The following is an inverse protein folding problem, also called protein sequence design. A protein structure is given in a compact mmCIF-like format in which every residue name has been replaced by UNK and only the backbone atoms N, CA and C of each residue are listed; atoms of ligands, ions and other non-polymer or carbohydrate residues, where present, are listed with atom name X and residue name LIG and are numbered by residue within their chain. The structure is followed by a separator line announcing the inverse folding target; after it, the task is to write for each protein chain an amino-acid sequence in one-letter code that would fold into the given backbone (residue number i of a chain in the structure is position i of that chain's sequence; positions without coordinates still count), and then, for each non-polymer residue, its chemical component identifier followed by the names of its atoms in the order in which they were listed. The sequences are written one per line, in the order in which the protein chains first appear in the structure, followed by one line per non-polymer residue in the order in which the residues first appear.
data_IF_049526616178
#
_entry.id   IF_049526616178
#
_cell.length_a   1.000
_cell.length_b   1.000
_cell.length_c   1.000
_cell.angle_alpha   90.00
_cell.angle_beta   90.00
_cell.angle_gamma   90.00
#
_symmetry.space_group_name_H-M   'P 1'
#
loop_
_entity.id
_entity.type
_entity.pdbx_description
1 polymer ?
#
# COMPACT_ATOMS: atom_id res chain seq x y z
N UNK A 1 17.07 -29.64 -15.49
CA UNK A 1 15.61 -30.66 -14.65
C UNK A 1 14.54 -31.25 -16.18
N UNK A 2 14.72 -32.65 -15.81
CA UNK A 2 13.22 -33.35 -16.49
C UNK A 2 11.59 -32.95 -16.10
N UNK A 3 10.95 -33.28 -17.78
CA UNK A 3 9.87 -32.35 -17.23
C UNK A 3 9.38 -32.87 -16.16
N UNK A 4 9.48 -33.84 -15.63
CA UNK A 4 8.85 -34.62 -13.82
C UNK A 4 8.86 -33.84 -13.08
N UNK A 5 10.55 -33.39 -12.35
CA UNK A 5 10.84 -32.69 -11.64
C UNK A 5 10.33 -31.21 -11.45
N UNK A 6 10.16 -30.56 -12.98
CA UNK A 6 9.57 -29.35 -13.38
C UNK A 6 8.24 -29.21 -12.52
N UNK A 7 7.68 -30.67 -13.06
CA UNK A 7 6.17 -30.38 -12.48
C UNK A 7 5.95 -30.47 -10.98
N UNK A 8 6.98 -31.68 -10.50
CA UNK A 8 6.49 -31.40 -8.79
C UNK A 8 7.06 -30.11 -8.12
N UNK A 9 7.66 -29.42 -8.27
CA UNK A 9 8.26 -28.29 -7.88
C UNK A 9 6.98 -27.40 -8.10
N UNK A 10 6.33 -27.57 -9.47
CA UNK A 10 4.68 -26.62 -9.55
C UNK A 10 4.10 -27.19 -8.35
N UNK A 11 4.04 -28.88 -8.31
CA UNK A 11 2.58 -28.98 -7.94
C UNK A 11 3.12 -28.68 -6.31
N UNK A 12 4.30 -28.80 -5.53
CA UNK A 12 4.69 -28.33 -4.13
C UNK A 12 4.44 -26.81 -4.24
N UNK A 13 4.67 -26.07 -5.02
CA UNK A 13 4.41 -24.46 -4.91
C UNK A 13 3.33 -24.04 -4.77
N UNK A 14 2.34 -25.27 -5.63
CA UNK A 14 0.68 -24.82 -5.69
C UNK A 14 -0.44 -25.28 -4.11
N UNK A 15 1.13 -26.47 -3.55
CA UNK A 15 0.36 -26.39 -2.70
C UNK A 15 0.64 -25.95 -1.18
N UNK A 16 1.67 -25.12 -1.21
CA UNK A 16 1.91 -24.48 -0.20
C UNK A 16 1.44 -23.35 -0.36
N UNK A 17 0.80 -22.20 -1.72
CA UNK A 17 0.34 -21.76 -1.71
C UNK A 17 -1.32 -21.77 -1.50
N UNK A 18 -1.96 -23.01 -1.61
CA UNK A 18 -3.16 -23.53 -1.17
C UNK A 18 -3.73 -23.66 0.49
N UNK A 19 -2.39 -24.35 1.37
CA UNK A 19 -2.12 -24.02 2.42
C UNK A 19 -2.31 -22.53 3.26
N UNK A 20 -1.39 -21.63 2.46
CA UNK A 20 -1.31 -19.94 2.83
C UNK A 20 -2.80 -19.29 2.72
N UNK A 21 -3.43 -19.37 1.40
CA UNK A 21 -4.86 -19.74 1.44
C UNK A 21 -5.82 -19.72 2.33
N UNK A 22 -5.81 -21.21 2.18
CA UNK A 22 -6.88 -21.67 3.80
C UNK A 22 -6.30 -21.12 5.34
N UNK A 23 -5.06 -21.05 5.43
CA UNK A 23 -4.60 -20.50 6.70
C UNK A 23 -4.98 -18.76 6.81
N UNK A 24 -4.68 -18.28 6.00
CA UNK A 24 -5.16 -16.86 5.72
C UNK A 24 -7.29 -16.29 5.57
N UNK A 25 -7.77 -17.32 5.41
CA UNK A 25 -9.05 -17.47 5.35
C UNK A 25 -9.57 -17.36 6.97
N UNK A 26 -8.75 -18.17 7.58
CA UNK A 26 -9.28 -18.62 8.84
C UNK A 26 -9.11 -17.23 10.01
N UNK A 27 -8.55 -16.38 9.64
CA UNK A 27 -8.33 -15.53 10.78
C UNK A 27 -9.40 -13.94 10.88
N UNK A 28 -9.74 -13.79 9.33
CA UNK A 28 -11.02 -12.78 9.10
C UNK A 28 -12.50 -13.26 9.13
N UNK A 29 -12.61 -15.16 8.66
CA UNK A 29 -13.76 -15.36 8.18
C UNK A 29 -14.01 -14.67 6.76
N UNK A 30 -12.81 -14.62 6.40
CA UNK A 30 -12.76 -14.11 5.15
C UNK A 30 -12.84 -15.21 3.73
N UNK A 31 -13.81 -15.07 3.13
CA UNK A 31 -13.65 -16.29 2.01
C UNK A 31 -12.24 -16.07 1.07
N UNK A 32 -12.04 -17.77 1.30
CA UNK A 32 -10.86 -18.04 0.63
C UNK A 32 -10.86 -17.17 -0.94
N UNK A 33 -11.94 -17.09 -1.47
CA UNK A 33 -12.10 -16.39 -3.16
C UNK A 33 -11.45 -15.07 -3.26
N UNK A 34 -11.76 -14.11 -2.10
CA UNK A 34 -11.10 -12.98 -1.75
C UNK A 34 -9.59 -13.05 -1.71
N UNK A 35 -8.61 -13.85 -1.30
CA UNK A 35 -7.50 -14.36 -1.29
C UNK A 35 -6.64 -14.42 -2.19
N UNK A 36 -7.46 -15.19 -2.50
CA UNK A 36 -7.36 -15.63 -4.61
C UNK A 36 -7.17 -14.80 -5.44
N UNK A 37 -7.83 -13.74 -5.25
CA UNK A 37 -8.51 -12.61 -5.84
C UNK A 37 -7.45 -12.01 -5.72
N UNK A 38 -6.85 -11.05 -4.44
CA UNK A 38 -5.82 -10.38 -4.86
C UNK A 38 -4.30 -10.86 -4.93
N UNK A 39 -3.92 -12.00 -4.84
CA UNK A 39 -2.96 -12.75 -5.66
C UNK A 39 -2.55 -12.79 -6.59
N UNK A 40 -4.25 -13.15 -7.41
CA UNK A 40 -4.40 -12.43 -8.86
C UNK A 40 -4.11 -11.65 -9.20
N UNK A 41 -4.41 -10.33 -8.48
CA UNK A 41 -4.22 -9.09 -9.21
C UNK A 41 -2.78 -8.73 -8.80
N UNK A 42 -2.20 -9.33 -8.02
CA UNK A 42 -0.62 -9.00 -8.01
C UNK A 42 -0.01 -10.28 -9.18
N UNK A 43 -0.45 -10.91 -9.09
CA UNK A 43 0.38 -12.28 -10.14
C UNK A 43 -0.18 -11.00 -11.60
N UNK A 44 -1.12 -10.93 -12.29
CA UNK A 44 -1.44 -10.36 -13.27
C UNK A 44 -0.34 -9.17 -13.33
N UNK A 45 -0.42 -8.14 -12.38
CA UNK A 45 0.43 -6.92 -12.99
C UNK A 45 2.16 -7.11 -12.94
N UNK A 46 2.49 -8.14 -12.41
CA UNK A 46 3.94 -8.38 -12.67
C UNK A 46 3.62 -9.29 -13.58
N UNK A 47 2.80 -10.07 -14.33
CA UNK A 47 3.11 -10.57 -15.31
C UNK A 47 3.01 -9.53 -16.67
N UNK A 48 2.38 -8.38 -16.95
CA UNK A 48 1.98 -7.78 -17.10
C UNK A 48 3.07 -6.73 -17.36
N UNK A 49 3.86 -6.43 -16.26
CA UNK A 49 5.30 -5.85 -16.42
C UNK A 49 6.12 -6.73 -17.16
N UNK A 50 6.11 -7.87 -16.74
CA UNK A 50 7.41 -8.19 -17.29
C UNK A 50 6.95 -8.42 -18.93
N UNK A 51 5.91 -8.86 -19.39
CA UNK A 51 5.61 -8.82 -20.77
C UNK A 51 5.38 -7.88 -21.95
N UNK A 52 5.33 -6.15 -21.24
CA UNK A 52 5.77 -4.76 -21.11
C UNK A 52 7.02 -4.94 -21.65
N UNK A 53 8.08 -4.94 -20.11
CA UNK A 53 9.56 -5.09 -20.80
C UNK A 53 10.58 -5.75 -21.73
N UNK A 54 9.43 -7.01 -22.07
CA UNK A 54 10.15 -8.03 -23.07
C UNK A 54 10.05 -7.73 -24.23
N UNK A 55 8.57 -7.26 -24.08
CA UNK A 55 8.16 -6.71 -26.01
C UNK A 55 9.03 -5.12 -26.07
N UNK A 56 9.22 -4.37 -25.12
CA UNK A 56 9.97 -3.21 -25.15
C UNK A 56 11.39 -3.45 -25.48
N UNK A 57 12.47 -4.51 -25.19
CA UNK A 57 13.38 -4.78 -25.28
C UNK A 57 13.30 -5.76 -26.31
N UNK A 58 12.85 -6.33 -27.33
CA UNK A 58 12.00 -6.71 -28.25
C UNK A 58 11.94 -6.21 -29.56
N UNK A 59 11.01 -5.52 -29.07
CA UNK A 59 10.85 -4.56 -30.69
C UNK A 59 10.78 -3.13 -30.29
N UNK A 60 12.35 -2.50 -30.40
CA UNK A 60 12.11 -1.29 -30.13
C UNK A 60 11.79 -0.13 -30.92
N UNK A 61 11.21 -0.87 -32.12
CA UNK A 61 11.07 0.07 -33.23
C UNK A 61 9.62 -0.36 -33.63
N UNK A 62 9.04 -0.54 -32.15
CA UNK A 62 7.54 -0.63 -32.44
C UNK A 62 6.71 0.76 -32.61
N UNK A 63 5.67 0.79 -33.71
CA UNK A 63 5.33 2.30 -34.01
C UNK A 63 4.28 2.70 -32.83
N UNK A 64 4.14 1.91 -31.98
CA UNK A 64 3.40 2.42 -30.68
C UNK A 64 4.10 3.04 -29.92
N UNK A 65 5.50 3.31 -30.11
CA UNK A 65 6.29 4.82 -29.41
C UNK A 65 6.10 6.15 -30.24
N UNK A 66 5.46 5.95 -31.59
CA UNK A 66 5.08 7.14 -31.79
C UNK A 66 4.10 7.36 -31.48
N UNK A 67 3.14 7.09 -30.82
CA UNK A 67 2.02 7.28 -30.57
C UNK A 67 1.57 7.97 -29.18
N UNK A 68 2.58 7.73 -28.34
CA UNK A 68 2.98 7.96 -26.93
C UNK A 68 3.74 9.06 -26.50
N UNK A 69 3.70 10.34 -25.90
CA UNK A 69 4.91 11.29 -25.50
C UNK A 69 6.30 10.58 -24.36
N UNK A 70 6.17 9.57 -24.24
CA UNK A 70 7.23 8.72 -23.45
C UNK A 70 6.54 7.46 -23.26
N UNK A 71 7.72 6.10 -22.61
CA UNK A 71 7.38 5.44 -22.56
C UNK A 71 6.36 4.83 -21.40
N UNK A 72 6.67 5.58 -20.47
CA UNK A 72 5.38 5.05 -19.07
C UNK A 72 3.77 5.76 -19.35
N UNK A 73 4.00 6.15 -20.22
CA UNK A 73 2.72 7.01 -20.27
C UNK A 73 1.55 5.74 -21.86
N UNK A 74 2.22 4.83 -21.96
CA UNK A 74 2.04 3.06 -22.92
C UNK A 74 1.41 2.24 -21.96
N UNK A 75 -0.29 2.42 -21.85
CA UNK A 75 -1.02 1.26 -21.04
C UNK A 75 -0.76 0.01 -21.42
N UNK A 76 -0.29 -0.96 -20.56
CA UNK A 76 -0.28 -2.37 -20.61
C UNK A 76 -0.84 -2.93 -21.98
N UNK A 77 -2.21 -2.49 -21.66
CA UNK A 77 -2.75 -3.73 -23.03
C UNK A 77 -2.14 -3.16 -24.20
N UNK A 78 -1.89 -2.03 -24.59
CA UNK A 78 -1.68 -2.01 -25.55
C UNK A 78 -0.26 -2.22 -26.44
N UNK A 79 0.41 -2.33 -25.01
CA UNK A 79 1.73 -3.29 -25.26
C UNK A 79 1.33 -4.44 -25.44
N UNK A 80 0.62 -5.30 -25.03
CA UNK A 80 0.49 -6.78 -24.77
C UNK A 80 -0.16 -6.98 -26.42
N UNK A 81 -0.87 -6.44 -26.74
CA UNK A 81 -1.81 -6.29 -27.97
C UNK A 81 -1.03 -6.22 -29.27
N UNK A 82 0.10 -5.63 -29.16
CA UNK A 82 1.42 -5.49 -30.28
C UNK A 82 2.43 -6.55 -30.16
N UNK A 83 2.70 -6.47 -28.57
CA UNK A 83 3.82 -7.97 -28.49
C UNK A 83 2.57 -9.24 -28.90
N UNK A 84 1.55 -9.25 -29.23
CA UNK A 84 0.71 -10.64 -29.77
C UNK A 84 0.78 -10.52 -30.96
N UNK A 85 0.82 -8.98 -31.72
CA UNK A 85 0.91 -9.28 -33.33
C UNK A 85 2.12 -9.71 -33.96
N UNK A 86 3.27 -8.93 -33.42
CA UNK A 86 4.63 -8.95 -33.66
C UNK A 86 5.01 -10.41 -33.33
N UNK A 87 4.58 -11.43 -32.13
CA UNK A 87 5.02 -12.76 -31.93
C UNK A 87 3.64 -13.22 -31.91
N UNK A 88 3.36 -13.88 -32.90
CA UNK A 88 2.04 -14.88 -32.58
C UNK A 88 2.23 -16.07 -31.88
N UNK A 89 3.22 -16.37 -31.50
CA UNK A 89 3.66 -17.80 -31.13
C UNK A 89 3.44 -17.48 -29.19
N UNK A 90 2.63 -18.17 -28.64
CA UNK A 90 2.13 -17.79 -27.13
C UNK A 90 3.70 -18.49 -26.40
N UNK A 91 4.18 -19.71 -27.03
CA UNK A 91 5.11 -20.31 -25.73
C UNK A 91 6.45 -19.27 -25.85
N UNK A 92 6.30 -18.83 -27.30
CA UNK A 92 7.70 -17.97 -27.02
C UNK A 92 7.73 -16.75 -26.79
N UNK A 93 6.68 -16.61 -26.83
CA UNK A 93 6.02 -15.01 -25.80
C UNK A 93 6.20 -15.64 -24.55
N UNK A 94 5.32 -16.21 -23.93
CA UNK A 94 5.84 -17.08 -22.20
C UNK A 94 7.68 -17.18 -22.02
N UNK A 95 8.60 -17.72 -22.87
CA UNK A 95 10.05 -17.72 -22.70
C UNK A 95 10.20 -16.27 -22.80
N UNK A 96 10.12 -15.18 -23.41
CA UNK A 96 10.50 -14.16 -23.22
C UNK A 96 10.12 -13.28 -22.11
N UNK A 97 9.52 -13.50 -21.62
CA UNK A 97 8.68 -12.56 -20.88
C UNK A 97 9.54 -13.38 -19.39
N UNK A 98 9.39 -14.49 -19.36
CA UNK A 98 9.96 -15.44 -18.03
C UNK A 98 11.58 -15.02 -18.09
N UNK A 99 11.84 -15.25 -19.52
CA UNK A 99 13.60 -14.30 -19.05
C UNK A 99 13.59 -12.59 -18.42
N UNK A 100 12.41 -12.12 -18.11
CA UNK A 100 12.58 -10.66 -17.66
C UNK A 100 12.60 -10.75 -15.98
N UNK A 101 13.75 -10.11 -15.31
CA UNK A 101 13.37 -9.84 -13.75
C UNK A 101 13.21 -8.74 -13.63
N UNK A 102 12.44 -8.15 -13.10
CA UNK A 102 11.38 -7.21 -12.30
C UNK A 102 12.25 -7.03 -10.60
N UNK A 103 11.85 -5.50 -10.26
CA UNK A 103 12.06 -5.21 -9.12
C UNK A 103 11.27 -5.57 -8.38
N UNK A 104 9.73 -6.04 -8.76
CA UNK A 104 8.69 -5.97 -7.97
C UNK A 104 8.37 -7.53 -7.86
N UNK A 105 8.94 -8.42 -8.36
CA UNK A 105 8.82 -9.78 -8.07
C UNK A 105 9.61 -10.32 -6.90
N UNK A 106 10.29 -9.10 -6.32
CA UNK A 106 11.57 -9.24 -5.31
C UNK A 106 10.63 -8.80 -4.20
N UNK A 107 9.64 -7.78 -4.42
CA UNK A 107 9.17 -7.23 -3.15
C UNK A 107 8.10 -7.35 -2.12
N UNK A 108 7.78 -7.86 -1.40
CA UNK A 108 7.02 -8.10 -0.15
C UNK A 108 5.76 -7.05 -0.45
N UNK A 109 4.45 -8.08 -1.36
CA UNK A 109 3.18 -7.38 -1.72
C UNK A 109 2.02 -7.92 -0.47
N UNK A 110 1.46 -6.58 0.24
CA UNK A 110 0.12 -6.70 1.57
C UNK A 110 -0.46 -7.82 0.93
N UNK A 111 -1.01 -8.72 1.42
CA UNK A 111 -2.00 -10.23 2.04
C UNK A 111 -3.00 -10.30 2.44
N UNK A 112 -2.78 -9.36 3.41
CA UNK A 112 -3.89 -9.63 4.52
C UNK A 112 -3.52 -8.39 5.95
N UNK A 113 -4.45 -7.59 6.13
CA UNK A 113 -4.26 -6.80 7.59
C UNK A 113 -4.51 -7.31 8.61
N UNK A 114 -3.74 -7.59 9.88
CA UNK A 114 -4.08 -8.28 10.31
C UNK A 114 -4.34 -6.54 12.21
N UNK A 115 -5.77 -7.05 12.32
CA UNK A 115 -5.89 -5.38 13.18
C UNK A 115 -6.06 -6.11 14.87
N UNK A 116 -6.34 -7.35 15.05
CA UNK A 116 -6.18 -7.51 16.64
C UNK A 116 -5.01 -8.20 17.23
N UNK A 117 -4.69 -7.93 18.24
CA UNK A 117 -3.58 -8.92 18.82
C UNK A 117 -3.76 -10.48 19.09
N UNK A 118 -4.80 -11.10 18.77
CA UNK A 118 -5.08 -12.36 18.65
C UNK A 118 -4.82 -12.75 17.44
N UNK A 119 -5.16 -12.11 16.40
CA UNK A 119 -4.82 -12.64 14.90
C UNK A 119 -3.30 -12.60 14.76
N UNK A 120 -2.77 -10.96 15.43
CA UNK A 120 -1.20 -11.25 15.32
C UNK A 120 -0.64 -12.16 15.97
N UNK A 121 -1.17 -12.66 17.24
CA UNK A 121 -0.39 -14.18 17.56
C UNK A 121 -0.57 -15.55 16.95
N UNK A 122 -2.13 -15.73 16.36
CA UNK A 122 -2.46 -16.82 15.94
C UNK A 122 -1.34 -16.68 14.25
N UNK A 123 -1.70 -15.71 13.39
CA UNK A 123 -0.57 -15.38 12.35
C UNK A 123 0.71 -15.85 12.51
N UNK A 124 1.43 -15.28 13.53
CA UNK A 124 2.79 -15.53 13.88
C UNK A 124 3.66 -17.09 14.18
N UNK A 125 2.33 -17.96 14.87
CA UNK A 125 2.12 -19.48 14.91
C UNK A 125 2.08 -19.97 13.80
N UNK A 126 0.89 -19.61 12.97
CA UNK A 126 0.15 -20.73 11.39
C UNK A 126 1.57 -20.08 10.58
N UNK A 127 2.06 -19.12 10.86
CA UNK A 127 2.95 -19.04 9.61
C UNK A 127 4.65 -19.26 9.78
N UNK A 128 4.81 -19.71 10.82
CA UNK A 128 6.30 -19.47 11.49
C UNK A 128 7.11 -20.52 10.52
N UNK A 129 6.62 -21.57 10.14
CA UNK A 129 7.55 -22.41 8.82
C UNK A 129 6.93 -22.51 7.49
N UNK A 130 6.27 -21.55 7.08
CA UNK A 130 6.04 -20.60 6.00
C UNK A 130 6.81 -20.05 4.90
N UNK A 131 7.67 -20.79 4.08
CA UNK A 131 8.77 -19.55 3.59
C UNK A 131 7.77 -18.67 2.22
N UNK A 132 8.19 -17.62 2.45
CA UNK A 132 7.83 -16.68 1.82
C UNK A 132 6.16 -16.02 2.21
N UNK A 133 6.14 -15.81 3.47
CA UNK A 133 5.25 -15.40 4.17
C UNK A 133 5.88 -14.38 5.08
N UNK A 134 5.35 -13.05 5.50
CA UNK A 134 6.41 -12.09 6.17
C UNK A 134 5.43 -11.38 7.17
N UNK A 135 5.43 -11.14 8.67
CA UNK A 135 4.34 -10.33 9.00
C UNK A 135 4.69 -8.72 9.42
N UNK A 136 4.51 -7.96 8.90
CA UNK A 136 5.37 -6.73 8.67
C UNK A 136 4.03 -6.03 9.61
N UNK A 137 4.94 -5.20 10.60
CA UNK A 137 4.38 -4.25 11.45
C UNK A 137 4.01 -2.87 10.72
N UNK A 138 3.04 -2.28 10.70
CA UNK A 138 2.24 -1.01 9.98
C UNK A 138 1.82 -0.33 10.84
N UNK A 139 1.93 1.07 10.95
CA UNK A 139 1.82 2.44 11.82
C UNK A 139 0.39 2.90 11.16
N UNK A 140 -0.57 2.35 12.27
CA UNK A 140 -1.79 3.51 12.07
C UNK A 140 -2.33 3.97 12.45
N UNK A 141 -2.90 5.44 12.54
CA UNK A 141 -3.21 6.55 12.92
C UNK A 141 -4.60 6.01 13.80
N UNK A 142 -4.58 6.00 15.26
CA UNK A 142 -5.66 5.80 16.37
C UNK A 142 -6.45 7.20 16.84
N UNK A 143 -7.45 7.17 16.47
CA UNK A 143 -8.70 8.60 17.46
C UNK A 143 -8.79 7.86 18.47
N UNK A 144 -8.77 8.08 19.79
CA UNK A 144 -9.09 7.23 21.07
C UNK A 144 -10.71 8.19 21.10
N UNK A 145 -11.01 9.04 20.75
CA UNK A 145 -12.41 9.81 21.26
C UNK A 145 -13.17 10.39 19.89
N UNK A 146 -13.00 9.07 19.08
CA UNK A 146 -13.59 9.26 18.09
C UNK A 146 -14.07 10.51 17.32
N UNK A 147 -15.50 10.70 17.32
CA UNK A 147 -15.91 11.98 16.81
C UNK A 147 -15.27 13.41 17.35
N UNK A 148 -15.45 13.45 18.41
CA UNK A 148 -14.83 14.53 19.43
C UNK A 148 -13.82 15.18 18.71
N UNK A 149 -13.77 16.53 18.63
CA UNK A 149 -12.88 17.50 18.21
C UNK A 149 -12.66 17.14 16.48
N UNK A 150 -13.19 15.93 15.83
CA UNK A 150 -12.68 15.33 14.77
C UNK A 150 -12.20 16.41 13.52
N UNK A 151 -12.95 17.67 13.92
CA UNK A 151 -12.88 18.48 12.43
C UNK A 151 -11.90 19.49 13.01
N UNK A 152 -10.92 19.69 14.07
CA UNK A 152 -10.73 20.48 14.81
C UNK A 152 -8.85 19.56 14.74
N UNK A 153 -9.19 18.20 14.85
CA UNK A 153 -7.57 17.24 14.90
C UNK A 153 -7.71 16.60 13.30
N UNK A 154 -8.45 16.46 12.49
CA UNK A 154 -8.50 15.75 10.96
C UNK A 154 -7.97 14.49 11.33
N UNK A 155 -8.00 14.25 9.79
CA UNK A 155 -7.70 12.81 9.75
C UNK A 155 -6.88 12.49 8.58
N UNK A 156 -5.83 11.59 9.15
CA UNK A 156 -4.96 11.13 7.86
C UNK A 156 -6.02 9.86 7.05
N UNK A 157 -5.09 10.13 5.68
CA UNK A 157 -5.14 9.23 4.06
C UNK A 157 -4.32 9.34 3.20
N UNK A 158 -4.65 8.12 2.27
CA UNK A 158 -3.73 7.98 1.37
C UNK A 158 -3.02 9.37 0.34
N UNK A 159 -2.12 9.55 0.71
CA UNK A 159 -0.93 10.86 -0.24
C UNK A 159 -1.33 10.94 -1.76
N UNK A 160 -2.85 10.65 -2.18
CA UNK A 160 -2.91 10.66 -3.63
C UNK A 160 -2.98 12.17 -4.40
N UNK A 161 -3.09 12.73 -3.34
CA UNK A 161 -3.47 14.79 -4.25
C UNK A 161 -2.10 15.04 -4.72
N UNK A 162 -2.15 16.08 -5.37
CA UNK A 162 -1.19 16.54 -6.12
C UNK A 162 -0.01 17.58 -4.94
N UNK A 163 -1.22 18.01 -4.45
CA UNK A 163 -0.93 19.06 -3.23
C UNK A 163 0.21 18.76 -2.15
N UNK A 164 -0.40 17.49 -1.60
CA UNK A 164 0.04 16.65 -0.60
C UNK A 164 1.67 16.04 -0.94
N UNK A 165 1.51 15.84 -2.15
CA UNK A 165 3.15 15.55 -3.03
C UNK A 165 4.37 16.42 -3.38
N UNK A 166 3.98 17.39 -2.98
CA UNK A 166 4.21 18.98 -3.60
C UNK A 166 5.39 19.16 -2.10
N UNK A 167 4.57 19.49 -1.05
CA UNK A 167 5.04 19.43 0.67
C UNK A 167 6.64 19.11 0.83
N UNK A 168 6.94 18.09 0.56
CA UNK A 168 8.13 17.34 0.79
C UNK A 168 8.29 17.31 -1.04
N UNK A 169 8.12 17.39 -1.54
CA UNK A 169 9.15 16.62 -3.30
C UNK A 169 10.73 17.07 -3.50
N UNK A 170 10.84 17.84 -2.68
CA UNK A 170 12.46 18.08 -2.97
C UNK A 170 13.35 17.16 -2.11
N UNK A 171 12.87 16.46 -0.90
CA UNK A 171 13.36 15.63 -0.18
C UNK A 171 12.90 14.24 -0.53
N UNK A 172 13.91 13.54 -1.08
CA UNK A 172 13.94 12.02 -1.01
C UNK A 172 13.18 11.07 -0.10
N UNK A 173 13.98 11.35 1.36
CA UNK A 173 13.39 10.67 2.09
C UNK A 173 12.06 11.18 3.19
N UNK A 174 11.26 12.11 2.49
CA UNK A 174 10.43 13.05 3.15
C UNK A 174 9.45 12.82 2.02
N UNK A 175 9.42 12.48 0.84
CA UNK A 175 8.36 12.70 -0.62
C UNK A 175 7.15 11.61 -0.11
N UNK A 176 5.97 11.84 -0.40
CA UNK A 176 5.16 10.69 -0.61
C UNK A 176 5.76 9.53 -1.17
N UNK A 177 5.52 8.57 -0.86
CA UNK A 177 5.33 7.31 -1.77
C UNK A 177 4.27 6.69 -2.10
N UNK A 178 3.76 5.88 -2.93
CA UNK A 178 1.90 6.14 -3.76
C UNK A 178 1.38 5.40 -2.40
N UNK A 179 1.94 4.81 -1.40
CA UNK A 179 0.97 4.07 -0.22
C UNK A 179 1.17 4.49 0.67
N UNK A 180 1.78 5.59 0.77
CA UNK A 180 1.72 6.58 2.36
C UNK A 180 0.75 7.45 2.61
N UNK A 181 0.39 7.90 3.81
CA UNK A 181 -0.91 8.59 4.12
C UNK A 181 -0.52 10.11 4.61
N UNK A 182 -1.30 11.00 4.61
CA UNK A 182 -0.82 12.01 4.97
C UNK A 182 -1.92 12.74 5.41
N UNK A 183 -2.24 13.88 6.85
CA UNK A 183 -2.84 14.67 6.84
C UNK A 183 -3.86 15.23 5.80
N UNK A 184 -5.41 14.48 5.61
CA UNK A 184 -5.81 15.14 4.62
C UNK A 184 -6.43 16.90 4.96
N UNK A 185 -6.84 17.35 3.85
CA UNK A 185 -6.95 19.10 4.11
C UNK A 185 -7.69 19.26 5.07
N UNK A 186 -7.10 20.20 6.27
CA UNK A 186 -8.04 20.60 7.17
C UNK A 186 -7.42 20.13 8.41
N UNK A 187 -7.73 20.78 9.65
CA UNK A 187 -6.85 20.09 11.02
C UNK A 187 -5.90 19.97 11.37
N UNK A 188 -5.58 19.58 12.42
CA UNK A 188 -4.18 19.68 12.87
C UNK A 188 -2.72 18.74 12.51
N UNK A 189 -3.78 17.79 11.81
CA UNK A 189 -2.97 16.55 11.12
C UNK A 189 -2.07 17.07 10.02
N UNK A 190 -3.04 17.84 9.59
CA UNK A 190 -2.32 18.46 8.12
C UNK A 190 -1.67 19.78 8.35
N UNK A 191 -2.32 20.49 9.35
CA UNK A 191 -1.68 21.96 9.38
C UNK A 191 0.03 21.71 10.30
N UNK A 192 0.32 20.59 10.96
CA UNK A 192 1.28 19.86 11.20
C UNK A 192 2.24 19.03 11.05
N UNK A 193 1.74 18.66 9.77
CA UNK A 193 2.40 17.67 8.95
C UNK A 193 3.97 17.68 8.32
N UNK A 194 4.23 18.82 8.77
CA UNK A 194 5.95 18.92 8.80
C UNK A 194 6.31 18.57 10.02
N UNK A 195 5.70 18.48 11.11
CA UNK A 195 6.39 18.30 12.59
C UNK A 195 5.73 17.07 12.86
N UNK A 196 4.70 16.16 12.46
CA UNK A 196 3.89 14.93 12.69
C UNK A 196 4.70 13.75 11.69
N UNK A 197 4.97 14.17 10.58
CA UNK A 197 5.39 12.95 9.59
C UNK A 197 7.08 12.14 9.97
N UNK A 198 7.85 13.18 10.23
CA UNK A 198 8.81 12.48 10.35
C UNK A 198 9.64 12.73 8.98
N UNK A 199 10.72 11.62 8.94
CA UNK A 199 11.26 11.57 7.90
C UNK A 199 12.09 10.00 7.91
N UNK A 200 12.22 9.28 7.02
CA UNK A 200 12.44 8.35 6.60
C UNK A 200 13.78 7.56 6.04
N UNK A 201 13.97 6.49 7.09
CA UNK A 201 15.16 5.89 7.00
C UNK A 201 15.63 5.27 5.25
N UNK A 202 16.91 4.63 5.24
CA UNK A 202 17.51 4.25 4.25
C UNK A 202 18.38 3.34 4.40
N UNK A 203 18.43 2.02 3.73
CA UNK A 203 19.15 1.22 3.41
C UNK A 203 20.21 0.82 2.27
N UNK A 204 21.01 0.43 1.64
CA UNK A 204 21.68 0.40 0.54
C UNK A 204 22.10 -0.86 0.51
N UNK A 205 22.07 -1.71 -0.21
CA UNK A 205 22.76 -2.81 -0.65
C UNK A 205 23.87 -2.65 -2.01
N UNK A 206 24.43 -3.05 -2.09
CA UNK A 206 25.13 -3.73 -3.08
C UNK A 206 25.03 -5.11 -4.05
N UNK A 207 25.17 -4.42 -5.18
CA UNK A 207 24.41 -6.35 -5.87
C UNK A 207 24.78 -7.30 -5.17
N UNK A 208 25.98 -7.83 -4.86
CA UNK A 208 26.59 -9.03 -3.80
C UNK A 208 25.15 -8.72 -2.43
N UNK A 209 24.33 -8.18 -2.31
CA UNK A 209 23.63 -8.03 -1.09
C UNK A 209 24.14 -7.53 0.28
N UNK A 210 25.43 -6.90 0.33
CA UNK A 210 26.63 -6.02 1.38
C UNK A 210 25.42 -4.58 1.12
N UNK A 211 25.60 -4.51 2.80
CA UNK A 211 25.37 -3.67 3.29
C UNK A 211 26.52 -2.51 2.75
N UNK A 212 25.62 -1.42 2.39
CA UNK A 212 26.99 -0.22 1.72
C UNK A 212 26.46 1.11 2.57
N UNK A 213 25.20 1.27 3.07
CA UNK A 213 25.19 2.35 4.10
C UNK A 213 23.59 2.72 4.31
N UNK A 214 23.42 3.21 5.13
CA UNK A 214 22.44 3.28 6.54
C UNK A 214 21.98 4.74 6.80
N UNK A 215 20.88 5.10 6.61
CA UNK A 215 20.16 6.23 7.24
C UNK A 215 18.98 5.57 8.24
N UNK A 216 19.28 6.33 9.53
CA UNK A 216 18.01 6.08 10.49
C UNK A 216 17.09 6.58 10.75
N UNK A 217 15.84 6.47 10.37
CA UNK A 217 14.23 6.91 10.36
C UNK A 217 14.55 7.92 11.72
N UNK A 218 13.95 9.27 11.17
CA UNK A 218 13.43 10.31 12.22
C UNK A 218 12.34 9.91 12.31
N UNK A 219 11.27 9.66 13.80
CA UNK A 219 9.79 10.06 14.11
C UNK A 219 9.43 11.58 13.89
N UNK A 220 8.54 11.35 13.85
CA UNK A 220 7.92 12.73 14.02
C UNK A 220 8.05 13.23 15.30
N UNK A 221 7.30 14.49 15.48
CA UNK A 221 7.78 15.08 16.48
C UNK A 221 5.62 14.59 17.09
N UNK A 222 5.34 14.74 18.47
CA UNK A 222 4.44 15.21 19.32
C UNK A 222 4.01 16.81 19.06
N UNK A 223 2.43 16.76 18.72
CA UNK A 223 2.21 18.57 18.95
C UNK A 223 0.86 17.88 19.87
N UNK A 224 0.69 19.44 20.86
CA UNK A 224 0.36 19.28 21.96
C UNK A 224 -0.67 20.60 21.96
N UNK A 225 -1.59 19.93 21.73
CA UNK A 225 -3.03 21.44 21.71
C UNK A 225 -3.26 22.12 22.91
N UNK A 226 -3.78 23.29 22.90
CA UNK A 226 -4.46 23.84 24.19
C UNK A 226 -6.10 23.15 24.20
N UNK A 227 -6.66 22.18 23.25
CA UNK A 227 -7.95 21.95 23.50
C UNK A 227 -7.95 20.59 24.43
N UNK A 228 -8.31 21.59 25.56
CA UNK A 228 -9.44 20.29 26.74
C UNK A 228 -10.40 19.30 25.87
N UNK A 229 -10.35 18.11 26.07
CA UNK A 229 -11.01 16.81 25.20
C UNK A 229 -12.16 17.16 26.05
N UNK A 230 -12.23 16.99 27.51
CA UNK A 230 -13.32 16.68 28.54
C UNK A 230 -14.43 17.71 28.24
N UNK A 231 -14.11 18.83 27.94
CA UNK A 231 -15.02 20.31 27.89
C UNK A 231 -15.58 20.29 26.62
N UNK A 232 -14.50 19.93 25.42
CA UNK A 232 -14.94 19.96 23.88
C UNK A 232 -16.19 18.51 24.01
N UNK A 233 -16.17 17.23 24.69
CA UNK A 233 -16.87 16.85 24.83
C UNK A 233 -18.60 16.98 25.38
N UNK A 234 -18.30 17.85 26.98
CA UNK A 234 -19.47 17.97 27.82
C UNK A 234 -19.85 19.36 25.95
N UNK A 235 -19.47 19.89 25.60
CA UNK A 235 -19.80 21.21 25.03
C UNK A 235 -20.39 20.66 23.73
N UNK A 236 -19.84 19.46 22.73
CA UNK A 236 -20.68 18.75 21.77
C UNK A 236 -21.90 17.67 22.25
N UNK A 237 -21.59 17.42 23.29
CA UNK A 237 -23.12 16.41 24.24
C UNK A 237 -24.30 17.70 24.08
N UNK A 238 -23.74 18.63 24.73
CA UNK A 238 -24.88 19.69 25.25
C UNK A 238 -25.66 20.35 23.29
N UNK A 239 -24.97 20.83 22.78
CA UNK A 239 -25.06 20.91 20.84
C UNK A 239 -26.14 20.09 20.51
N UNK A 240 -25.19 18.87 20.58
CA UNK A 240 -26.22 17.71 19.82
C UNK A 240 -27.53 17.17 20.82
N UNK A 241 -27.80 17.42 22.03
CA UNK A 241 -29.05 17.49 22.68
C UNK A 241 -29.55 18.79 23.09
N UNK A 242 -29.45 19.20 21.74
CA UNK A 242 -30.22 21.02 22.31
C UNK A 242 -31.67 21.26 22.41
N UNK A 243 -32.32 20.70 23.72
CA UNK A 243 -33.89 20.66 24.03
C UNK A 243 -34.55 22.00 23.65
N UNK A 244 -34.11 23.28 23.22
CA UNK A 244 -35.07 24.56 23.12
C UNK A 244 -35.29 25.09 22.26
N UNK A 245 -34.80 24.44 20.88
CA UNK A 245 -35.52 24.79 19.25
C UNK A 245 -35.87 23.63 18.60
N UNK A 246 -36.85 23.26 17.91
CA UNK A 246 -37.08 22.13 17.02
C UNK A 246 -36.86 22.31 15.60
N UNK A 247 -36.82 23.72 15.55
CA UNK A 247 -36.27 23.79 14.25
C UNK A 247 -34.87 24.19 14.11
N UNK A 248 -34.01 24.30 15.09
CA UNK A 248 -32.41 24.50 15.23
C UNK A 248 -31.67 23.11 14.95
N UNK A 249 -31.82 22.91 13.45
CA UNK A 249 -31.14 21.37 13.22
C UNK A 249 -29.68 21.20 13.80
N UNK A 250 -28.86 20.14 13.54
CA UNK A 250 -27.89 19.57 13.97
C UNK A 250 -26.82 20.18 13.36
N UNK A 251 -26.38 21.56 13.10
CA UNK A 251 -25.78 22.27 12.62
C UNK A 251 -25.00 23.24 12.90
N UNK A 252 -24.52 22.77 14.44
CA UNK A 252 -23.49 23.71 15.47
C UNK A 252 -22.43 22.69 15.67
N UNK A 253 -21.16 23.53 15.42
CA UNK A 253 -19.78 22.83 15.85
C UNK A 253 -19.44 23.85 16.99
N UNK A 254 -19.07 23.89 17.95
CA UNK A 254 -17.89 24.39 18.79
C UNK A 254 -16.91 23.42 19.00
N UNK A 255 -15.67 24.63 19.09
CA UNK A 255 -14.19 24.27 18.97
C UNK A 255 -13.69 25.11 20.82
N UNK A 256 -13.53 24.28 21.45
CA UNK A 256 -12.62 24.74 22.82
C UNK A 256 -11.19 24.77 22.76
N UNK A 257 -10.75 25.51 22.70
CA UNK A 257 -9.12 25.94 22.76
C UNK A 257 -8.88 27.09 23.92
N UNK A 258 -8.25 26.41 25.31
CA UNK A 258 -7.41 27.10 26.42
C UNK A 258 -6.53 28.06 26.12
#
# INVERSE_FOLDING_TARGET
ASAAEARKELDAGLADLNQIISKCAQFRGVEPSKIKTEIQKINDFIWNRRAFQAWRGKFPNSEVFENYKNIISIPDYVAIADFEKRQPNPVERLRLVNKVDIAEMHKTWPLLELETDDDIFTAQLEFLDIDGVQILAKARRFYPFGSAAAQTIGWVGPATQQADRQLFADDKLSRYLDDEVCGREDGVEYVCETILRGKRGKVVYDIDRELIGETKARFGKDVSLTLDIELQQRIENYLTNYKHDPNCGPGMAASVIE
#
